data_IF_840001262921
#
_entry.id   IF_840001262921
#
_cell.length_a   1.000
_cell.length_b   1.000
_cell.length_c   1.000
_cell.angle_alpha   90.00
_cell.angle_beta   90.00
_cell.angle_gamma   90.00
#
_symmetry.space_group_name_H-M   'P 1'
#
loop_
_entity.id
_entity.type
_entity.pdbx_description
1 polymer ?
#
# COMPACT_ATOMS: atom_id res chain seq x y z
N UNK A 1 11.03 -5.27 15.89
CA UNK A 1 10.20 -4.89 15.34
C UNK A 1 9.20 -5.12 15.37
N UNK A 2 8.03 -4.72 16.59
CA UNK A 2 7.04 -4.80 17.35
C UNK A 2 5.40 -3.83 15.97
N UNK A 3 5.43 -5.50 14.79
CA UNK A 3 4.56 -4.82 14.31
C UNK A 3 2.77 -4.63 15.14
N UNK A 4 3.00 -3.56 15.56
CA UNK A 4 1.71 -2.90 16.53
C UNK A 4 0.83 -2.39 14.92
N UNK A 5 -0.07 -3.32 14.85
CA UNK A 5 -0.74 -2.55 13.71
C UNK A 5 -0.50 -1.34 13.26
N UNK A 6 -0.35 -0.98 11.80
CA UNK A 6 0.44 -0.05 10.93
C UNK A 6 -1.18 0.59 10.99
N UNK A 7 -0.81 1.77 11.42
CA UNK A 7 -2.22 3.08 11.02
C UNK A 7 -1.79 3.99 9.15
N UNK A 8 -0.86 2.91 8.62
CA UNK A 8 -1.45 3.03 7.20
C UNK A 8 -2.09 2.20 6.31
N UNK A 9 -2.36 0.76 7.05
CA UNK A 9 -2.99 0.18 5.67
C UNK A 9 -4.56 -0.98 6.82
N UNK A 10 -5.41 -0.92 6.77
CA UNK A 10 -6.59 -1.91 7.38
C UNK A 10 -7.21 -2.39 6.68
N UNK A 11 -8.34 -3.60 7.38
CA UNK A 11 -8.68 -4.21 6.29
C UNK A 11 -10.52 -3.75 6.77
N UNK A 12 -11.05 -3.71 5.37
CA UNK A 12 -12.29 -3.32 5.23
C UNK A 12 -13.42 -4.30 4.29
N UNK A 13 -14.18 -5.30 5.39
CA UNK A 13 -15.05 -6.29 4.75
C UNK A 13 -14.05 -7.41 3.89
N UNK A 14 -12.64 -7.66 3.96
CA UNK A 14 -11.56 -8.46 3.29
C UNK A 14 -11.27 -7.81 2.11
N UNK A 15 -11.13 -6.11 2.25
CA UNK A 15 -10.21 -5.33 1.09
C UNK A 15 -9.21 -4.72 1.92
N UNK A 16 -8.04 -5.20 1.45
CA UNK A 16 -6.92 -3.91 2.24
C UNK A 16 -7.22 -2.45 1.80
N UNK A 17 -7.39 -1.58 2.23
CA UNK A 17 -7.37 -0.40 1.94
C UNK A 17 -6.16 0.31 2.79
N UNK A 18 -6.52 1.89 2.24
CA UNK A 18 -5.24 2.84 2.83
C UNK A 18 -6.12 3.29 4.19
N UNK A 19 -5.27 3.03 5.75
CA UNK A 19 -5.80 3.94 6.52
C UNK A 19 -6.47 4.86 6.61
N UNK A 20 -7.95 5.45 6.90
CA UNK A 20 -8.71 6.03 7.01
C UNK A 20 -9.28 6.98 5.84
N UNK A 21 -9.12 5.51 4.63
CA UNK A 21 -9.76 5.86 3.75
C UNK A 21 -10.42 4.41 3.10
N UNK A 22 -11.08 4.79 1.67
CA UNK A 22 -11.74 3.45 1.25
C UNK A 22 -11.07 3.20 -0.36
N UNK A 23 -9.88 3.56 -0.05
CA UNK A 23 -8.68 3.61 -1.22
C UNK A 23 -8.17 2.31 -1.22
N UNK A 24 -8.39 1.13 -2.02
CA UNK A 24 -7.79 -0.05 -2.06
C UNK A 24 -6.46 -0.24 -2.41
N UNK A 25 -5.31 -0.80 -1.43
CA UNK A 25 -3.87 -1.11 -1.85
C UNK A 25 -3.84 -1.47 -3.45
N UNK A 26 -4.86 -2.61 -4.38
CA UNK A 26 -5.11 -2.75 -5.25
C UNK A 26 -4.89 -1.56 -6.28
N UNK A 27 -5.55 -0.44 -6.24
CA UNK A 27 -5.61 0.77 -6.75
C UNK A 27 -3.50 1.16 -7.07
N UNK A 28 -3.02 1.08 -6.08
CA UNK A 28 -1.49 1.39 -6.12
C UNK A 28 -0.99 0.90 -6.66
N UNK A 29 -1.13 -0.65 -6.87
CA UNK A 29 0.10 -1.64 -7.65
C UNK A 29 -0.93 -1.43 -9.27
N UNK A 30 -2.15 -0.97 -9.33
CA UNK A 30 -2.23 -0.59 -10.87
C UNK A 30 -2.22 0.02 -11.38
N UNK A 31 -1.40 1.50 -10.69
CA UNK A 31 -1.09 2.77 -11.17
C UNK A 31 0.07 1.93 -11.63
N UNK A 32 1.08 1.40 -10.55
CA UNK A 32 2.43 0.93 -10.69
C UNK A 32 2.35 0.14 -12.00
N UNK A 33 1.64 -0.98 -12.55
CA UNK A 33 1.50 -2.09 -13.32
C UNK A 33 1.44 -1.01 -15.05
N UNK A 34 0.64 0.31 -14.52
CA UNK A 34 0.13 0.61 -15.91
C UNK A 34 1.18 1.80 -16.40
N UNK A 35 2.56 1.37 -15.82
CA UNK A 35 3.54 2.72 -15.42
C UNK A 35 3.98 3.94 -15.49
N UNK A 36 2.28 4.12 -14.40
CA UNK A 36 2.31 5.66 -14.13
C UNK A 36 3.04 6.07 -12.45
N UNK A 37 3.39 6.65 -12.24
CA UNK A 37 4.18 7.01 -11.36
C UNK A 37 3.56 7.03 -9.75
N UNK A 38 4.52 7.31 -8.77
CA UNK A 38 3.44 7.48 -6.95
C UNK A 38 3.12 8.97 -7.52
N UNK A 39 3.32 9.79 -7.92
CA UNK A 39 3.22 11.45 -7.22
C UNK A 39 1.49 10.96 -8.38
N UNK A 40 1.54 10.75 -9.43
CA UNK A 40 0.49 11.02 -10.38
C UNK A 40 -0.66 9.77 -9.56
N UNK A 41 -0.19 8.66 -8.42
CA UNK A 41 -1.11 8.37 -7.78
C UNK A 41 -1.48 9.14 -6.44
N UNK A 42 -0.41 9.84 -6.00
CA UNK A 42 -1.05 10.72 -4.83
C UNK A 42 -2.01 12.06 -5.13
N UNK A 43 -1.94 12.78 -6.81
CA UNK A 43 -2.35 13.99 -7.11
C UNK A 43 -4.12 13.14 -7.19
N UNK A 44 -4.10 11.99 -8.06
CA UNK A 44 -5.47 11.25 -8.08
C UNK A 44 -6.52 10.75 -5.95
N UNK A 45 -4.79 10.89 -5.44
CA UNK A 45 -5.67 10.15 -3.52
C UNK A 45 -5.11 10.97 -3.46
N UNK A 46 -5.57 12.21 -2.74
CA UNK A 46 -4.80 13.25 -1.81
C UNK A 46 -4.82 12.75 -0.61
N UNK A 47 -5.85 11.68 0.10
CA UNK A 47 -6.27 11.63 1.52
C UNK A 47 -5.16 10.31 1.77
N UNK A 48 -4.61 9.76 0.84
CA UNK A 48 -3.52 8.82 0.75
C UNK A 48 -2.10 9.56 1.32
N UNK A 49 -1.61 9.24 2.14
CA UNK A 49 -0.31 10.38 2.51
C UNK A 49 0.93 8.60 2.05
N UNK A 50 2.40 9.58 1.47
CA UNK A 50 2.92 9.25 1.06
C UNK A 50 3.77 8.09 1.96
N UNK A 51 3.75 8.21 3.45
CA UNK A 51 4.29 7.16 4.14
C UNK A 51 3.14 5.95 4.06
N UNK A 52 1.89 5.93 3.91
CA UNK A 52 1.42 4.74 3.82
C UNK A 52 1.65 3.61 2.63
N UNK A 53 1.98 4.99 1.53
CA UNK A 53 2.11 4.30 -0.15
C UNK A 53 3.75 3.60 0.69
N UNK A 54 4.74 3.91 0.66
CA UNK A 54 5.83 3.21 1.42
C UNK A 54 5.93 2.17 2.05
N UNK A 55 5.05 2.37 3.18
CA UNK A 55 5.03 1.13 4.21
C UNK A 55 4.11 -0.23 3.32
N UNK A 56 3.35 0.27 2.07
CA UNK A 56 2.76 -1.05 1.79
C UNK A 56 3.74 -1.46 0.71
N UNK A 57 4.56 -0.92 0.09
CA UNK A 57 5.28 -0.86 -0.86
C UNK A 57 6.78 -1.92 -0.09
N UNK A 58 6.86 -1.42 0.86
CA UNK A 58 7.90 -1.76 1.80
C UNK A 58 7.38 -3.68 2.36
N UNK A 59 6.27 -3.22 2.80
CA UNK A 59 5.56 -5.11 3.28
C UNK A 59 5.53 -5.47 1.74
N UNK A 60 5.00 -5.80 0.84
CA UNK A 60 5.26 -6.02 -0.79
C UNK A 60 6.60 -6.56 -0.65
N UNK A 61 7.30 -6.26 -0.64
CA UNK A 61 9.22 -6.09 -0.68
C UNK A 61 9.39 -7.34 0.44
N UNK A 62 8.65 -7.17 1.32
CA UNK A 62 9.26 -8.03 2.52
C UNK A 62 8.44 -9.63 2.15
N UNK A 63 7.01 -9.83 2.05
CA UNK A 63 6.37 -10.47 1.08
C UNK A 63 7.43 -11.36 0.25
N UNK A 64 7.95 -11.11 -0.87
CA UNK A 64 8.83 -11.08 -1.99
C UNK A 64 9.87 -11.86 -1.18
N UNK A 65 10.87 -11.81 -0.50
CA UNK A 65 11.84 -11.34 -0.10
C UNK A 65 11.67 -12.97 0.89
N UNK A 66 10.24 -13.22 1.39
CA UNK A 66 9.40 -14.56 2.52
C UNK A 66 9.52 -15.38 1.57
N UNK A 67 8.91 -15.39 0.21
CA UNK A 67 8.66 -16.25 -0.50
C UNK A 67 9.61 -17.12 -1.00
N UNK A 68 10.87 -16.55 -1.42
CA UNK A 68 12.30 -16.60 -2.15
C UNK A 68 13.46 -16.81 -1.60
N UNK A 69 13.01 -16.90 0.05
CA UNK A 69 14.13 -17.14 1.52
C UNK A 69 13.49 -18.51 1.60
N UNK A 70 12.94 -19.41 1.23
CA UNK A 70 12.39 -20.79 1.29
C UNK A 70 13.14 -21.53 0.97
#
# INVERSE_FOLDING_TARGET
MNLSKSDSLQNQNGNLTFFGTDIAVSILFNYLKAGRNLEDFLEDYPNVKISQVNEALELAEEQLNLVFKA
#
